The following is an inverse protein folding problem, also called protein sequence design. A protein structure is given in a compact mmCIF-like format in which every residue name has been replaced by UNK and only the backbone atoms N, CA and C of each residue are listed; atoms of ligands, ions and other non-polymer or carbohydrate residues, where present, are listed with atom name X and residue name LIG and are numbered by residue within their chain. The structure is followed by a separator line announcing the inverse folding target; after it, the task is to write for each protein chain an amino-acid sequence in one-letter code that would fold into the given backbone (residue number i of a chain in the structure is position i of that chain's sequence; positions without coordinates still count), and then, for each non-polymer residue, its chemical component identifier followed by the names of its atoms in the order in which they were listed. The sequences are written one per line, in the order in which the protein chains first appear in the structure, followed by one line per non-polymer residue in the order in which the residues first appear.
data_IF_207792431166
#
_entry.id   IF_207792431166
#
_cell.length_a   1.000
_cell.length_b   1.000
_cell.length_c   1.000
_cell.angle_alpha   90.00
_cell.angle_beta   90.00
_cell.angle_gamma   90.00
#
_symmetry.space_group_name_H-M   'P 1'
#
loop_
_entity.id
_entity.type
_entity.pdbx_description
1 polymer ?
#
# COMPACT_ATOMS: atom_id res chain seq x y z
N UNK A 1 28.38 38.31 -26.15
CA UNK A 1 29.77 38.93 -26.75
C UNK A 1 31.09 37.72 -25.62
N UNK A 2 32.09 37.75 -26.66
CA UNK A 2 33.47 37.14 -26.02
C UNK A 2 33.71 35.36 -26.45
N UNK A 3 33.77 34.68 -27.26
CA UNK A 3 35.07 34.71 -28.18
C UNK A 3 36.26 34.41 -27.37
N UNK A 4 36.94 33.14 -27.75
CA UNK A 4 38.23 32.86 -27.43
C UNK A 4 37.97 31.15 -27.48
N UNK A 5 38.03 30.57 -28.80
CA UNK A 5 38.73 30.59 -30.09
C UNK A 5 40.03 29.79 -29.32
N UNK A 6 40.75 28.91 -29.55
CA UNK A 6 41.87 28.37 -29.37
C UNK A 6 42.24 27.23 -30.42
N UNK A 7 43.39 27.23 -31.27
CA UNK A 7 43.27 26.92 -32.58
C UNK A 7 44.24 25.76 -32.74
N UNK A 8 44.24 24.29 -33.40
CA UNK A 8 44.78 23.23 -33.67
C UNK A 8 46.47 23.76 -33.98
N UNK A 9 47.19 23.26 -33.54
CA UNK A 9 48.82 22.65 -34.29
C UNK A 9 48.64 20.92 -34.11
N UNK A 10 48.25 19.70 -34.86
CA UNK A 10 49.35 20.29 -36.21
C UNK A 10 50.27 18.91 -35.68
N UNK A 11 50.32 17.95 -35.61
CA UNK A 11 50.53 16.48 -36.70
C UNK A 11 51.61 15.89 -36.33
N UNK A 12 52.09 14.27 -35.70
CA UNK A 12 52.92 13.20 -36.40
C UNK A 12 52.37 12.02 -35.78
N UNK A 13 52.37 11.22 -37.24
CA UNK A 13 52.47 9.95 -37.31
C UNK A 13 53.57 8.96 -36.20
N UNK A 14 52.76 7.79 -35.96
CA UNK A 14 53.61 6.57 -35.36
C UNK A 14 54.11 5.75 -36.09
N UNK A 15 55.30 4.94 -35.99
CA UNK A 15 55.24 3.44 -35.61
C UNK A 15 55.95 2.94 -34.27
N UNK A 16 55.54 2.04 -33.71
CA UNK A 16 55.90 0.77 -33.29
C UNK A 16 56.78 0.87 -31.96
N UNK A 17 56.01 -0.53 -31.32
CA UNK A 17 56.51 -1.32 -30.24
C UNK A 17 57.62 -1.12 -28.73
N UNK A 18 57.02 -1.98 -28.06
CA UNK A 18 57.85 -1.92 -26.64
C UNK A 18 56.85 -2.42 -25.74
N UNK A 19 57.09 -3.94 -25.10
CA UNK A 19 56.72 -4.59 -24.06
C UNK A 19 56.00 -4.32 -23.04
N UNK A 20 55.26 -4.60 -22.26
CA UNK A 20 55.45 -5.00 -20.99
C UNK A 20 54.84 -4.23 -19.79
N UNK A 21 53.60 -4.37 -18.95
CA UNK A 21 53.67 -4.80 -17.69
C UNK A 21 53.61 -3.56 -16.68
N UNK A 22 52.60 -3.49 -16.40
CA UNK A 22 52.16 -2.59 -14.71
C UNK A 22 50.94 -2.39 -14.04
N UNK A 23 50.32 -3.61 -13.84
CA UNK A 23 49.21 -2.78 -12.47
C UNK A 23 47.78 -2.04 -12.72
N UNK A 24 46.89 -2.16 -12.90
CA UNK A 24 45.83 -1.71 -12.29
C UNK A 24 44.83 -2.41 -12.51
N UNK A 25 44.46 -2.79 -11.37
CA UNK A 25 43.58 -2.46 -10.07
C UNK A 25 42.07 -2.57 -10.38
N UNK A 26 41.45 -3.48 -10.54
CA UNK A 26 40.00 -3.27 -10.14
C UNK A 26 38.91 -2.54 -10.50
N UNK A 27 39.05 -2.09 -11.73
CA UNK A 27 37.64 -1.34 -12.33
C UNK A 27 36.45 -2.52 -11.87
N UNK A 28 36.86 -2.32 -10.81
CA UNK A 28 35.11 -2.20 -10.12
C UNK A 28 34.23 -1.45 -10.27
N UNK A 29 33.20 -1.84 -12.03
CA UNK A 29 32.37 -1.00 -12.25
C UNK A 29 31.51 -0.55 -11.33
N UNK A 30 31.35 0.41 -10.94
CA UNK A 30 30.23 0.84 -9.85
C UNK A 30 29.10 0.30 -10.64
N UNK A 31 28.28 -0.46 -9.93
CA UNK A 31 26.84 -0.79 -10.28
C UNK A 31 26.22 0.43 -9.65
N UNK A 32 25.76 0.96 -10.69
CA UNK A 32 25.26 2.87 -10.79
C UNK A 32 24.16 1.70 -9.78
N UNK A 33 24.00 2.12 -8.62
CA UNK A 33 22.78 1.58 -7.77
C UNK A 33 21.76 1.79 -8.41
N UNK A 34 21.05 1.32 -8.59
CA UNK A 34 19.32 1.42 -9.65
C UNK A 34 19.04 2.35 -7.89
N UNK A 35 18.30 3.08 -8.85
CA UNK A 35 17.03 4.35 -7.84
C UNK A 35 16.33 3.69 -7.21
N UNK A 36 16.90 4.22 -5.94
CA UNK A 36 16.08 3.12 -4.53
C UNK A 36 14.66 3.39 -4.88
N UNK A 37 14.04 2.56 -4.95
CA UNK A 37 12.74 2.59 -5.39
C UNK A 37 12.21 3.58 -4.48
N UNK A 38 11.01 4.55 -5.22
CA UNK A 38 10.56 5.21 -4.71
C UNK A 38 9.86 5.16 -3.34
N UNK A 39 9.82 6.00 -2.16
CA UNK A 39 9.30 5.75 -0.91
C UNK A 39 7.73 6.09 -1.33
N UNK A 40 7.33 6.41 -1.95
CA UNK A 40 5.80 6.40 -2.43
C UNK A 40 5.87 5.73 -3.34
N UNK A 41 4.46 5.24 -3.33
CA UNK A 41 3.33 4.84 -4.02
C UNK A 41 2.80 5.23 -5.13
N UNK A 42 3.13 4.56 -6.35
CA UNK A 42 2.09 5.78 -7.50
C UNK A 42 1.09 5.25 -7.61
N UNK A 43 0.10 5.79 -8.56
CA UNK A 43 -1.09 5.34 -8.75
C UNK A 43 -1.31 4.47 -10.14
N UNK A 44 0.09 4.27 -10.84
CA UNK A 44 -0.27 3.37 -11.92
C UNK A 44 0.21 1.85 -11.42
N UNK A 45 1.01 2.10 -10.45
CA UNK A 45 1.56 0.55 -9.55
C UNK A 45 0.50 0.11 -8.27
N UNK A 46 -0.35 0.68 -8.27
CA UNK A 46 -1.64 0.05 -8.04
C UNK A 46 -1.97 -1.37 -8.25
N UNK A 47 -2.72 -2.01 -7.75
CA UNK A 47 -2.72 -3.32 -7.98
C UNK A 47 -3.99 -3.21 -8.82
N UNK A 48 -4.62 -4.08 -9.55
CA UNK A 48 -5.81 -4.35 -10.23
C UNK A 48 -6.98 -4.82 -9.55
N UNK A 49 -8.08 -4.27 -9.32
CA UNK A 49 -9.42 -5.67 -8.55
C UNK A 49 -9.18 -6.70 -9.74
N UNK A 50 -9.78 -7.91 -8.85
CA UNK A 50 -10.21 -9.34 -9.63
C UNK A 50 -11.44 -9.35 -10.59
N UNK A 51 -11.95 -8.04 -10.58
CA UNK A 51 -13.39 -7.62 -11.39
C UNK A 51 -12.77 -6.82 -12.63
N UNK A 52 -11.40 -6.24 -12.53
CA UNK A 52 -11.26 -5.38 -13.59
C UNK A 52 -11.91 -5.72 -14.95
N UNK A 53 -12.88 -4.99 -16.18
CA UNK A 53 -12.30 -3.72 -15.71
C UNK A 53 -13.82 -3.19 -15.15
N UNK A 54 -14.43 -3.64 -14.88
CA UNK A 54 -15.90 -3.22 -13.65
C UNK A 54 -15.38 -2.84 -12.45
N UNK A 55 -16.37 -1.59 -12.36
CA UNK A 55 -15.45 -0.55 -10.90
C UNK A 55 -16.64 -1.12 -9.94
N UNK A 56 -16.34 -2.83 -9.61
CA UNK A 56 -17.24 -2.77 -8.57
C UNK A 56 -17.20 -2.46 -7.49
N UNK A 57 -15.41 -1.75 -6.98
CA UNK A 57 -15.17 -1.39 -5.67
C UNK A 57 -15.98 -0.38 -5.54
N UNK A 58 -15.86 0.72 -6.24
CA UNK A 58 -16.40 2.11 -6.48
C UNK A 58 -18.23 2.10 -6.60
N UNK A 59 -18.84 1.06 -7.00
CA UNK A 59 -20.29 0.70 -6.85
C UNK A 59 -20.64 0.57 -6.16
N UNK A 60 -19.63 -0.14 -4.96
CA UNK A 60 -20.25 -0.25 -3.68
C UNK A 60 -20.14 0.42 -2.52
N UNK A 61 -18.91 1.02 -3.17
CA UNK A 61 -18.94 2.09 -2.21
C UNK A 61 -19.63 3.30 -2.06
N UNK A 62 -19.89 3.71 -3.62
CA UNK A 62 -21.20 4.73 -3.93
C UNK A 62 -22.25 4.59 -3.58
N UNK A 63 -22.86 3.17 -4.13
CA UNK A 63 -24.04 2.59 -3.79
C UNK A 63 -24.61 2.26 -1.66
N UNK A 64 -23.40 1.90 -0.99
CA UNK A 64 -23.01 1.71 0.31
C UNK A 64 -23.22 3.20 0.72
N UNK A 65 -22.99 4.33 0.58
CA UNK A 65 -22.78 5.98 0.96
C UNK A 65 -24.49 6.43 0.27
N UNK A 66 -24.71 6.33 -0.63
CA UNK A 66 -26.45 6.75 -0.77
C UNK A 66 -26.89 6.23 0.09
N UNK A 67 -26.85 4.71 0.55
CA UNK A 67 -27.95 4.16 1.86
C UNK A 67 -27.42 4.47 2.87
N UNK A 68 -26.63 5.04 3.15
CA UNK A 68 -26.28 5.53 4.74
C UNK A 68 -26.63 6.97 4.64
N UNK A 69 -26.52 7.93 3.54
CA UNK A 69 -27.44 9.30 3.75
C UNK A 69 -28.84 9.20 3.70
N UNK A 70 -29.28 8.41 2.61
CA UNK A 70 -30.71 8.22 2.87
C UNK A 70 -31.59 7.59 4.41
N UNK A 71 -30.83 6.61 4.96
CA UNK A 71 -30.82 6.08 6.14
C UNK A 71 -30.60 7.52 7.06
N UNK A 72 -29.42 7.85 7.03
CA UNK A 72 -29.57 8.89 8.14
C UNK A 72 -30.39 10.42 7.93
N UNK A 73 -30.92 10.40 6.73
CA UNK A 73 -31.90 11.68 6.36
C UNK A 73 -33.49 11.07 6.91
N UNK A 74 -33.33 9.69 6.10
CA UNK A 74 -34.80 8.98 6.45
C UNK A 74 -35.25 8.95 7.83
N UNK A 75 -36.61 8.73 8.12
CA UNK A 75 -37.44 7.98 9.13
C UNK A 75 -37.99 6.88 8.69
N UNK A 76 -38.69 5.74 9.73
CA UNK A 76 -39.43 4.90 9.58
C UNK A 76 -38.78 4.02 9.42
N UNK A 77 -39.27 2.28 9.36
CA UNK A 77 -38.82 1.08 9.60
C UNK A 77 -37.96 0.54 8.85
N UNK A 78 -37.68 1.19 7.81
CA UNK A 78 -36.51 0.63 6.94
C UNK A 78 -35.51 1.48 7.18
N UNK A 79 -35.44 2.24 8.33
CA UNK A 79 -33.78 3.03 8.61
C UNK A 79 -32.85 1.84 9.09
N UNK A 80 -33.30 1.09 9.68
CA UNK A 80 -32.05 0.19 10.18
C UNK A 80 -31.24 -0.56 8.83
N UNK A 81 -32.59 -0.71 8.18
CA UNK A 81 -31.69 -1.81 7.28
C UNK A 81 -30.87 -1.14 6.03
N UNK A 82 -31.29 0.23 6.06
CA UNK A 82 -30.45 1.46 5.33
C UNK A 82 -29.42 1.29 5.76
N UNK A 83 -29.08 1.57 7.05
CA UNK A 83 -27.87 1.58 7.60
C UNK A 83 -26.77 0.68 7.60
N UNK A 84 -27.76 -0.31 8.00
CA UNK A 84 -26.69 -1.97 8.09
C UNK A 84 -26.32 -2.47 6.53
N UNK A 85 -27.23 -2.10 5.25
CA UNK A 85 -26.92 -2.73 4.42
C UNK A 85 -25.51 -1.44 3.61
N UNK A 86 -25.94 -0.12 4.21
CA UNK A 86 -24.51 0.49 3.57
C UNK A 86 -23.57 0.40 4.18
N UNK A 87 -23.47 0.47 5.48
CA UNK A 87 -22.11 -0.27 6.20
C UNK A 87 -21.63 -1.06 5.59
N UNK A 88 -22.40 -1.93 5.50
CA UNK A 88 -21.54 -3.87 4.98
C UNK A 88 -21.08 -2.98 3.64
N UNK A 89 -21.92 -2.70 2.99
CA UNK A 89 -21.54 -2.56 1.43
C UNK A 89 -19.85 -1.76 1.41
N UNK A 90 -19.81 -0.61 2.16
CA UNK A 90 -18.97 0.40 2.14
C UNK A 90 -17.73 -0.83 2.97
N UNK A 91 -17.97 -1.39 4.44
CA UNK A 91 -17.25 -2.00 5.03
C UNK A 91 -16.15 -2.87 4.23
N UNK A 92 -17.13 -4.15 3.13
CA UNK A 92 -16.52 -4.73 2.28
C UNK A 92 -16.46 -4.65 1.01
N UNK A 93 -16.29 -3.17 0.38
CA UNK A 93 -15.67 -2.56 -0.43
C UNK A 93 -13.99 -2.14 -0.19
N UNK A 94 -14.14 -1.43 1.29
CA UNK A 94 -13.14 -1.06 1.68
C UNK A 94 -12.06 -1.45 2.30
N UNK A 95 -12.60 -3.16 2.83
CA UNK A 95 -11.32 -4.13 3.19
C UNK A 95 -10.70 -5.16 1.97
N UNK A 96 -11.39 -5.33 0.95
CA UNK A 96 -11.17 -5.60 -0.47
C UNK A 96 -9.98 -4.86 -0.69
N UNK A 97 -9.97 -3.60 -0.82
CA UNK A 97 -8.91 -2.44 -1.45
C UNK A 97 -8.31 -2.41 -0.32
N UNK A 98 -8.87 -2.73 0.88
CA UNK A 98 -7.11 -2.03 1.62
C UNK A 98 -6.51 -3.58 1.61
N UNK A 99 -7.05 -4.85 1.90
CA UNK A 99 -6.22 -6.00 1.53
C UNK A 99 -5.82 -6.02 0.62
N UNK A 100 -5.81 -6.02 -0.76
CA UNK A 100 -5.38 -5.99 -2.02
C UNK A 100 -4.39 -4.71 -2.38
N UNK A 101 -4.37 -3.78 -1.56
CA UNK A 101 -2.94 -2.79 -2.13
C UNK A 101 -1.92 -3.48 -0.81
N UNK A 102 -2.67 -3.79 0.41
CA UNK A 102 -1.86 -4.05 1.32
C UNK A 102 -0.83 -5.33 1.38
N UNK A 103 -1.52 -6.20 0.59
CA UNK A 103 -1.15 -7.95 -0.20
C UNK A 103 0.02 -7.71 -1.03
N UNK A 104 -0.76 -6.69 -1.94
CA UNK A 104 0.91 -6.20 -2.92
C UNK A 104 2.11 -5.38 -2.34
N UNK A 105 1.95 -5.04 -1.21
CA UNK A 105 3.09 -4.10 -0.47
C UNK A 105 3.19 -2.82 -1.37
N UNK A 106 2.19 -2.88 -2.37
CA UNK A 106 1.91 -1.00 -2.21
C UNK A 106 1.46 0.37 -1.51
N UNK A 107 0.18 0.07 -0.25
CA UNK A 107 0.35 1.22 0.88
C UNK A 107 0.28 -0.09 2.15
N UNK A 108 0.66 0.58 3.40
CA UNK A 108 0.69 -0.34 4.59
C UNK A 108 -0.79 -0.08 5.13
N UNK A 109 -1.39 -0.59 4.97
CA UNK A 109 -3.53 -0.84 5.62
C UNK A 109 -3.46 -1.30 6.79
N UNK A 110 -2.09 -1.97 8.02
CA UNK A 110 -2.65 -2.87 8.97
C UNK A 110 -3.28 -2.52 9.76
N UNK A 111 -3.08 -0.90 10.04
CA UNK A 111 -4.29 -0.07 11.50
C UNK A 111 -5.63 -0.59 11.18
N UNK A 112 -6.11 0.11 9.85
CA UNK A 112 -7.16 -0.52 9.22
C UNK A 112 -7.61 -1.82 9.20
N UNK A 113 -6.92 -2.85 8.78
CA UNK A 113 -7.14 -4.09 8.64
C UNK A 113 -7.65 -4.34 10.02
N UNK A 114 -6.72 -4.20 10.99
CA UNK A 114 -6.30 -4.79 12.62
C UNK A 114 -7.87 -3.66 12.65
N UNK A 115 -7.82 -2.64 12.59
CA UNK A 115 -9.57 -2.17 13.53
C UNK A 115 -10.80 -2.79 12.76
N UNK A 116 -10.96 -2.98 11.39
CA UNK A 116 -11.96 -4.06 11.26
C UNK A 116 -12.40 -5.24 11.40
N UNK A 117 -10.90 -5.71 11.76
CA UNK A 117 -11.07 -7.12 12.51
C UNK A 117 -11.52 -7.44 14.03
N UNK A 118 -11.22 -6.35 14.44
CA UNK A 118 -11.01 -6.03 16.35
C UNK A 118 -12.87 -5.95 15.87
N UNK A 119 -13.48 -4.96 15.24
CA UNK A 119 -15.01 -4.05 15.31
C UNK A 119 -15.55 -5.34 14.74
N UNK A 120 -15.57 -5.93 13.63
CA UNK A 120 -16.11 -7.31 13.64
C UNK A 120 -16.41 -8.28 14.70
N UNK A 121 -14.80 -8.86 14.98
CA UNK A 121 -15.36 -9.63 16.51
C UNK A 121 -15.93 -9.42 17.63
N UNK A 122 -15.93 -7.93 18.17
CA UNK A 122 -16.77 -7.34 19.04
C UNK A 122 -17.44 -7.18 18.86
N UNK A 123 -18.37 -7.11 17.55
CA UNK A 123 -20.00 -6.37 17.00
C UNK A 123 -20.43 -8.14 17.68
N UNK A 124 -19.86 -8.79 16.68
CA UNK A 124 -20.09 -10.15 16.79
C UNK A 124 -20.20 -10.76 18.45
N UNK A 125 -19.48 -10.98 19.21
CA UNK A 125 -18.97 -11.20 20.02
C UNK A 125 -19.99 -10.71 21.46
N UNK A 126 -20.33 -9.30 21.18
CA UNK A 126 -21.79 -8.22 21.94
C UNK A 126 -23.04 -8.55 21.65
N UNK A 127 -23.23 -9.37 20.34
CA UNK A 127 -24.36 -9.75 19.97
C UNK A 127 -24.79 -11.17 20.07
N UNK A 128 -23.70 -12.41 20.14
CA UNK A 128 -24.10 -13.54 20.53
C UNK A 128 -24.01 -13.80 21.67
N UNK A 129 -23.14 -13.01 22.53
CA UNK A 129 -22.83 -12.82 23.87
C UNK A 129 -22.89 -12.26 25.16
N UNK A 130 -23.30 -12.67 26.16
CA UNK A 130 -23.58 -11.53 27.20
C UNK A 130 -21.93 -10.93 27.99
N UNK A 131 -21.16 -11.04 27.35
CA UNK A 131 -19.68 -10.78 28.16
C UNK A 131 -19.83 -9.19 28.70
N UNK A 132 -19.18 -8.89 29.52
CA UNK A 132 -19.11 -7.26 31.01
C UNK A 132 -18.18 -6.73 29.33
N UNK A 133 -18.53 -5.73 29.43
CA UNK A 133 -17.96 -4.57 28.70
C UNK A 133 -16.42 -4.40 28.68
N UNK A 134 -15.91 -4.42 29.89
CA UNK A 134 -14.30 -4.72 30.13
C UNK A 134 -13.62 -6.23 29.27
N UNK A 135 -14.49 -7.13 29.16
CA UNK A 135 -14.06 -8.23 28.91
C UNK A 135 -14.12 -8.21 27.30
N UNK A 136 -15.08 -7.59 26.73
CA UNK A 136 -15.07 -7.04 25.00
C UNK A 136 -13.85 -6.54 24.56
N UNK A 137 -13.56 -4.96 25.57
CA UNK A 137 -12.88 -4.61 25.48
C UNK A 137 -11.12 -4.61 25.02
N UNK A 138 -11.16 -6.01 26.54
CA UNK A 138 -9.82 -6.86 26.08
C UNK A 138 -9.65 -7.42 24.95
N UNK A 139 -10.41 -7.98 24.93
CA UNK A 139 -10.83 -8.69 23.16
C UNK A 139 -10.37 -7.82 21.87
N UNK A 140 -11.09 -6.61 22.31
CA UNK A 140 -11.12 -6.19 21.06
C UNK A 140 -9.51 -5.87 20.78
N UNK A 141 -8.86 -5.41 21.77
CA UNK A 141 -7.47 -4.85 21.64
C UNK A 141 -6.29 -5.98 22.10
N UNK A 142 -7.12 -7.22 22.19
CA UNK A 142 -6.18 -8.73 21.58
C UNK A 142 -6.48 -8.76 20.36
N UNK A 143 -7.67 -9.01 19.14
CA UNK A 143 -7.58 -9.48 18.06
C UNK A 143 -7.12 -8.18 17.20
N UNK A 144 -6.92 -6.40 17.78
CA UNK A 144 -6.27 -5.80 16.87
C UNK A 144 -5.20 -5.76 16.77
N UNK A 145 -4.36 -6.28 17.76
CA UNK A 145 -2.82 -6.45 18.33
C UNK A 145 -2.42 -7.46 17.26
N UNK A 146 -2.88 -8.91 17.56
CA UNK A 146 -2.70 -9.60 16.98
C UNK A 146 -2.99 -9.47 14.72
N UNK A 147 -3.86 -8.57 14.43
CA UNK A 147 -4.06 -8.55 13.07
C UNK A 147 -3.21 -7.88 12.77
N UNK A 148 -2.78 -6.64 13.95
CA UNK A 148 -2.16 -5.36 12.99
C UNK A 148 -0.64 -5.98 12.79
N UNK A 149 -0.10 -7.06 14.15
CA UNK A 149 1.09 -7.62 13.99
C UNK A 149 1.46 -8.52 12.73
N UNK A 150 0.77 -9.33 12.69
CA UNK A 150 0.72 -10.34 11.31
C UNK A 150 0.45 -9.34 10.05
N UNK A 151 -0.57 -8.56 9.77
CA UNK A 151 -0.38 -8.03 8.60
C UNK A 151 1.00 -6.66 8.51
N UNK A 152 1.52 -6.19 9.41
CA UNK A 152 2.97 -5.56 9.79
C UNK A 152 4.05 -6.39 9.03
N UNK A 153 3.74 -7.81 9.26
CA UNK A 153 5.00 -8.51 9.30
C UNK A 153 4.64 -9.00 7.66
N UNK A 154 3.72 -9.43 7.05
CA UNK A 154 3.37 -9.76 6.23
C UNK A 154 3.89 -8.19 5.15
N UNK A 155 3.54 -7.13 5.20
CA UNK A 155 3.72 -6.08 4.63
C UNK A 155 5.21 -5.48 4.18
N UNK A 156 5.80 -5.76 5.58
CA UNK A 156 7.48 -5.58 5.60
C UNK A 156 7.92 -6.62 4.41
N UNK A 157 7.51 -8.20 4.37
CA UNK A 157 8.19 -9.54 3.80
C UNK A 157 7.82 -8.97 2.24
N UNK A 158 6.74 -7.90 2.12
CA UNK A 158 5.91 -7.75 0.54
C UNK A 158 6.45 -6.56 -0.04
N UNK A 159 7.18 -5.89 0.87
CA UNK A 159 7.63 -4.38 0.82
C UNK A 159 9.06 -3.92 0.38
N UNK A 160 9.79 -5.56 0.20
CA UNK A 160 11.41 -5.59 0.13
C UNK A 160 11.89 -4.94 1.78
N UNK A 161 11.37 -4.94 2.75
CA UNK A 161 12.08 -4.67 4.28
C UNK A 161 11.45 -3.36 5.06
N UNK A 162 10.51 -2.79 3.89
CA UNK A 162 9.89 -1.33 4.22
C UNK A 162 9.29 -1.55 5.06
N UNK A 163 8.71 -0.95 6.61
CA UNK A 163 7.67 -0.38 7.27
C UNK A 163 6.68 0.13 6.74
N UNK A 164 6.95 1.21 6.00
CA UNK A 164 5.63 2.02 5.35
C UNK A 164 6.35 2.48 3.99
N UNK A 165 4.86 2.55 2.95
CA UNK A 165 5.48 3.53 1.43
C UNK A 165 4.09 4.32 1.64
N UNK A 166 4.32 5.80 0.92
CA UNK A 166 3.61 6.60 1.35
C UNK A 166 2.39 7.02 -0.16
#
# INVERSE_FOLDING_TARGET
MGRRSRKRGGEQETPQAGSESAAGSTASGSRRAEPRASRRARLEEAPRPPWAPVPLTEICILGGAVLLVVGLIGSGQSRGLLLGFGFALVFLATIELALREHLAGYRSHSVLVGGCAAALVLGLTALLTGLPRPALVALAVIVFALVFTVMRSIFKNRAGGMSWRA
#
